data_IF_898275244235
#
_entry.id   IF_898275244235
#
_cell.length_a   1.000
_cell.length_b   1.000
_cell.length_c   1.000
_cell.angle_alpha   90.00
_cell.angle_beta   90.00
_cell.angle_gamma   90.00
#
_symmetry.space_group_name_H-M   'P 1'
#
loop_
_entity.id
_entity.type
_entity.pdbx_description
1 polymer ?
#
# COMPACT_ATOMS: atom_id res chain seq x y z
N UNK A 1 20.00 29.68 5.07
CA UNK A 1 19.65 28.33 4.07
C UNK A 1 18.81 27.47 4.43
N UNK A 2 17.45 28.17 4.10
CA UNK A 2 16.29 27.23 4.77
C UNK A 2 16.27 25.91 4.19
N UNK A 3 16.16 24.77 4.83
CA UNK A 3 15.88 23.60 3.93
C UNK A 3 14.49 23.68 3.20
N UNK A 4 14.66 23.10 2.20
CA UNK A 4 12.99 22.82 1.55
C UNK A 4 12.37 21.93 2.20
N UNK A 5 11.36 22.80 2.77
CA UNK A 5 9.68 22.56 2.92
C UNK A 5 9.86 20.85 3.23
N UNK A 6 10.02 20.28 4.62
CA UNK A 6 9.89 19.19 4.88
C UNK A 6 8.72 18.63 3.70
N UNK A 7 9.18 17.62 2.89
CA UNK A 7 7.94 16.77 2.06
C UNK A 7 8.06 15.83 3.44
N UNK A 8 5.83 16.35 3.37
CA UNK A 8 5.44 16.10 4.42
C UNK A 8 5.17 14.47 4.53
N UNK A 9 6.00 13.59 4.50
CA UNK A 9 5.63 11.91 4.61
C UNK A 9 4.37 11.61 5.00
N UNK A 10 3.76 11.76 4.50
CA UNK A 10 2.06 11.00 4.55
C UNK A 10 1.85 9.99 5.27
N UNK A 11 1.78 9.63 6.19
CA UNK A 11 1.53 8.54 6.88
C UNK A 11 1.13 7.27 6.13
N UNK A 12 1.79 5.72 5.92
CA UNK A 12 0.77 4.60 5.47
C UNK A 12 -0.90 4.60 6.05
N UNK A 13 -0.67 4.87 7.13
CA UNK A 13 -2.09 5.38 7.81
C UNK A 13 -3.23 5.99 7.52
N UNK A 14 -2.35 7.34 7.06
CA UNK A 14 -3.18 8.34 6.69
C UNK A 14 -3.15 7.83 5.04
N UNK A 15 -2.56 7.53 3.94
CA UNK A 15 -2.61 6.90 3.26
C UNK A 15 -4.08 6.18 2.72
N UNK A 16 -3.97 5.47 3.94
CA UNK A 16 -5.25 4.49 3.87
C UNK A 16 -6.41 5.05 4.56
N UNK A 17 -6.42 5.92 5.31
CA UNK A 17 -7.34 6.24 6.09
C UNK A 17 -8.48 7.15 5.06
N UNK A 18 -8.16 7.91 4.26
CA UNK A 18 -8.60 8.99 2.99
C UNK A 18 -8.88 7.83 1.66
N UNK A 19 -8.73 6.38 1.87
CA UNK A 19 -9.04 5.82 0.77
C UNK A 19 -10.80 5.67 0.58
N UNK A 20 -11.36 6.02 -0.47
CA UNK A 20 -12.83 6.10 -0.27
C UNK A 20 -12.96 4.21 -0.65
N UNK A 21 -14.42 3.80 -0.10
CA UNK A 21 -14.34 2.78 -0.37
C UNK A 21 -14.42 2.05 -1.44
N UNK A 22 -14.42 2.59 -3.02
CA UNK A 22 -14.25 2.35 -4.33
C UNK A 22 -13.14 2.73 -5.11
N UNK A 23 -12.40 3.54 -4.67
CA UNK A 23 -10.87 3.77 -5.30
C UNK A 23 -10.21 2.60 -5.94
N UNK A 24 -9.82 2.82 -6.81
CA UNK A 24 -8.62 1.32 -7.59
C UNK A 24 -7.34 2.00 -6.70
N UNK A 25 -7.01 0.80 -5.83
CA UNK A 25 -5.92 0.84 -4.51
C UNK A 25 -4.77 1.35 -5.93
N UNK A 26 -4.78 0.43 -7.15
CA UNK A 26 -3.60 -0.03 -8.04
C UNK A 26 -3.24 1.47 -8.77
N UNK A 27 -4.20 2.02 -8.80
CA UNK A 27 -4.20 3.89 -9.40
C UNK A 27 -3.30 4.56 -8.65
N UNK A 28 -2.92 4.24 -6.69
CA UNK A 28 -2.41 5.07 -6.39
C UNK A 28 -0.70 4.35 -5.99
N UNK A 29 -0.28 4.79 -6.72
CA UNK A 29 1.23 5.19 -6.81
C UNK A 29 2.03 4.93 -5.98
N UNK A 30 2.15 6.25 -4.98
CA UNK A 30 2.44 6.24 -3.68
C UNK A 30 2.13 4.37 -2.43
N UNK A 31 1.10 4.27 -2.50
CA UNK A 31 1.05 3.46 -1.89
C UNK A 31 1.15 2.12 -2.34
N UNK A 32 1.40 1.86 -3.45
CA UNK A 32 1.84 0.86 -3.97
C UNK A 32 3.52 0.49 -4.03
N UNK A 33 4.56 2.01 -4.49
CA UNK A 33 5.61 1.89 -3.82
C UNK A 33 6.09 1.81 -2.84
N UNK A 34 5.87 2.08 -1.47
CA UNK A 34 5.66 1.78 -0.35
C UNK A 34 5.00 0.15 0.36
N UNK A 35 4.18 -0.50 -0.09
CA UNK A 35 3.65 -1.52 -0.07
C UNK A 35 5.29 -2.70 -0.82
N UNK A 36 5.26 -2.01 -1.74
CA UNK A 36 6.63 -3.01 -2.27
C UNK A 36 7.78 -3.20 -1.44
N UNK A 37 7.83 -1.38 -1.48
CA UNK A 37 9.26 -1.67 0.19
C UNK A 37 9.08 -2.50 1.25
N UNK A 38 8.01 -2.45 1.79
CA UNK A 38 7.78 -3.45 3.06
C UNK A 38 7.79 -4.71 2.55
N UNK A 39 7.28 -5.09 1.60
CA UNK A 39 7.62 -6.60 0.57
C UNK A 39 9.12 -7.30 0.47
N UNK A 40 9.36 -6.09 0.24
CA UNK A 40 10.78 -6.54 -0.31
C UNK A 40 11.67 -6.48 1.56
N UNK A 41 11.63 -5.68 2.26
CA UNK A 41 12.28 -6.06 3.65
C UNK A 41 11.53 -7.03 4.53
N UNK A 42 10.20 -7.27 4.73
CA UNK A 42 10.34 -8.59 5.21
C UNK A 42 9.96 -9.69 4.74
N UNK A 43 9.24 -9.82 3.68
CA UNK A 43 8.87 -11.13 2.94
C UNK A 43 10.38 -11.51 2.09
N UNK A 44 10.89 -10.52 1.02
CA UNK A 44 12.40 -11.39 0.60
C UNK A 44 11.67 -11.97 -0.59
N UNK A 45 13.10 -12.99 -1.03
CA UNK A 45 12.99 -13.41 -2.42
C UNK A 45 12.43 -12.40 -3.75
N UNK A 46 11.44 -13.43 -4.45
CA UNK A 46 11.03 -12.50 -5.42
C UNK A 46 10.65 -11.66 -4.98
N UNK A 47 9.98 -10.73 -4.04
CA UNK A 47 9.83 -9.37 -3.67
C UNK A 47 10.72 -8.31 -3.90
N UNK A 48 11.82 -8.70 -3.71
CA UNK A 48 12.82 -7.82 -3.65
C UNK A 48 13.52 -7.40 -5.01
N UNK A 49 12.72 -8.26 -6.17
CA UNK A 49 13.35 -8.08 -7.82
C UNK A 49 12.65 -7.77 -8.59
N UNK A 50 10.68 -8.37 -8.13
CA UNK A 50 9.84 -7.83 -8.94
C UNK A 50 9.42 -6.27 -8.96
N UNK A 51 9.53 -6.12 -10.20
CA UNK A 51 9.18 -4.54 -10.66
C UNK A 51 7.76 -4.03 -10.15
N UNK A 52 7.89 -3.04 -9.52
CA UNK A 52 6.10 -2.14 -8.43
C UNK A 52 5.23 -2.40 -9.78
N UNK A 53 5.45 -1.91 -11.13
CA UNK A 53 3.91 -2.54 -12.31
C UNK A 53 3.23 -3.57 -12.05
N UNK A 54 4.32 -4.67 -11.94
CA UNK A 54 3.67 -6.22 -11.35
C UNK A 54 2.87 -6.16 -10.58
N UNK A 55 3.37 -5.56 -9.41
CA UNK A 55 2.93 -5.46 -7.93
C UNK A 55 1.27 -5.04 -8.15
N UNK A 56 0.19 -6.47 -7.52
CA UNK A 56 -1.54 -5.88 -7.73
C UNK A 56 -1.57 -5.59 -5.98
N UNK A 57 -2.75 -4.69 -5.73
CA UNK A 57 -3.24 -4.97 -4.32
C UNK A 57 -4.86 -4.58 -4.95
N UNK A 58 -5.45 -5.77 -4.32
CA UNK A 58 -6.87 -5.92 -4.01
C UNK A 58 -7.75 -5.25 -2.68
N UNK A 59 -8.11 -4.28 -2.55
CA UNK A 59 -8.97 -4.20 -0.65
C UNK A 59 -9.96 -5.77 -1.41
N UNK A 60 -9.71 -5.79 -0.03
CA UNK A 60 -10.75 -7.33 0.27
C UNK A 60 -11.62 -6.70 1.47
N UNK A 61 -12.85 -6.82 1.52
CA UNK A 61 -13.37 -6.82 2.80
C UNK A 61 -13.99 -7.98 3.59
N UNK A 62 -13.11 -7.94 4.73
CA UNK A 62 -13.47 -8.91 6.13
C UNK A 62 -14.82 -8.94 6.85
N UNK A 63 -15.62 -9.62 6.73
CA UNK A 63 -16.74 -9.78 7.62
C UNK A 63 -16.58 -10.94 8.76
N UNK A 64 -16.69 -10.03 10.07
CA UNK A 64 -15.93 -11.42 11.18
C UNK A 64 -17.14 -11.01 12.20
N UNK A 65 -17.04 -11.69 13.39
CA UNK A 65 -18.17 -11.62 14.52
C UNK A 65 -18.00 -10.13 15.24
N UNK A 66 -17.04 -9.45 15.02
CA UNK A 66 -16.86 -8.24 15.79
C UNK A 66 -16.92 -6.94 14.88
N UNK A 67 -16.99 -7.28 13.62
CA UNK A 67 -17.78 -6.17 12.59
C UNK A 67 -16.83 -6.49 11.86
N UNK A 68 -16.99 -5.55 10.37
CA UNK A 68 -16.34 -5.45 9.28
C UNK A 68 -14.90 -5.13 9.27
N UNK A 69 -13.57 -5.53 8.87
CA UNK A 69 -12.51 -5.08 8.27
C UNK A 69 -11.93 -4.96 7.13
N UNK A 70 -11.37 -4.10 6.40
CA UNK A 70 -10.56 -3.81 5.22
C UNK A 70 -9.02 -4.33 5.05
N UNK A 71 -8.60 -4.95 4.37
CA UNK A 71 -7.37 -5.13 4.21
C UNK A 71 -7.06 -5.02 2.83
N UNK A 72 -5.88 -5.09 2.44
CA UNK A 72 -5.03 -4.93 1.17
C UNK A 72 -4.37 -6.58 1.26
N UNK A 73 -4.83 -7.37 -0.17
CA UNK A 73 -4.11 -8.51 -0.28
C UNK A 73 -3.45 -7.88 -1.73
N UNK A 74 -2.04 -8.06 -1.60
CA UNK A 74 -0.79 -7.89 -2.62
C UNK A 74 -0.57 -9.24 -2.76
N UNK A 75 -0.35 -8.97 -3.80
CA UNK A 75 0.28 -10.18 -5.35
C UNK A 75 1.04 -9.47 -6.04
N UNK A 76 1.69 -10.38 -6.84
CA UNK A 76 2.22 -10.33 -8.37
C UNK A 76 2.19 -11.52 -9.49
N UNK A 77 1.94 -11.32 -10.53
CA UNK A 77 2.05 -12.12 -11.62
C UNK A 77 3.37 -12.00 -12.54
#
# INVERSE_FOLDING_TARGET
MSMPDAVHFRGMKQILSELEPDTDVNSIIELKERTHMLCARFLGGAWKTVPVEQLRMNRVRFGTRDGIYMKILIYFL
#
